data_IF_500806546322
#
_entry.id   IF_500806546322
#
_cell.length_a   1.000
_cell.length_b   1.000
_cell.length_c   1.000
_cell.angle_alpha   90.00
_cell.angle_beta   90.00
_cell.angle_gamma   90.00
#
_symmetry.space_group_name_H-M   'P 1'
#
loop_
_entity.id
_entity.type
_entity.pdbx_description
1 polymer ?
#
# COMPACT_ATOMS: atom_id res chain seq x y z
N UNK A 1 -5.26 -0.47 37.57
CA UNK A 1 -4.81 0.63 37.33
C UNK A 1 -2.98 0.48 37.47
N UNK A 2 -2.33 0.46 35.61
CA UNK A 2 -0.54 0.16 35.91
C UNK A 2 -0.31 0.70 36.97
N UNK A 3 0.96 -0.03 37.72
CA UNK A 3 1.92 0.76 38.64
C UNK A 3 2.69 1.80 37.52
N UNK A 4 2.94 2.93 38.19
CA UNK A 4 4.04 4.04 37.24
C UNK A 4 5.66 3.53 37.67
N UNK A 5 6.42 3.50 36.84
CA UNK A 5 7.71 3.00 37.29
C UNK A 5 8.32 4.48 37.74
N UNK A 6 7.79 6.03 37.65
CA UNK A 6 8.13 7.26 37.55
C UNK A 6 6.78 7.74 38.34
N UNK A 7 6.94 8.16 39.66
CA UNK A 7 5.62 8.43 39.92
C UNK A 7 5.62 10.37 40.20
N UNK A 8 6.73 10.57 40.06
CA UNK A 8 6.75 12.45 39.73
C UNK A 8 6.14 12.84 38.48
N UNK A 9 6.63 11.89 37.28
CA UNK A 9 6.31 12.19 35.88
C UNK A 9 4.97 11.77 35.43
N UNK A 10 4.26 10.78 36.56
CA UNK A 10 2.89 10.11 36.37
C UNK A 10 2.20 11.61 36.96
N UNK A 11 2.17 12.08 38.10
CA UNK A 11 1.86 13.39 38.35
C UNK A 11 1.61 14.43 38.26
N UNK A 12 2.62 14.56 37.24
CA UNK A 12 2.73 15.83 36.30
C UNK A 12 1.87 15.39 35.20
N UNK A 13 1.76 14.41 34.62
CA UNK A 13 0.72 14.13 33.59
C UNK A 13 -0.78 13.78 33.78
N UNK A 14 -0.56 13.51 34.95
CA UNK A 14 -2.20 13.38 35.93
C UNK A 14 -3.17 15.12 35.97
N UNK A 15 -1.81 15.72 36.62
CA UNK A 15 -2.23 17.09 36.63
C UNK A 15 -2.44 18.12 35.28
N UNK A 16 -1.56 17.98 34.34
CA UNK A 16 -2.53 17.94 33.04
C UNK A 16 -3.68 17.82 32.85
N UNK A 17 -4.31 16.07 32.69
CA UNK A 17 -5.29 15.60 32.01
C UNK A 17 -5.93 16.04 33.38
N UNK A 18 -6.26 16.86 34.18
CA UNK A 18 -7.33 17.43 35.64
C UNK A 18 -7.20 18.80 34.94
N UNK A 19 -6.20 19.61 34.72
CA UNK A 19 -6.63 21.33 33.94
C UNK A 19 -7.15 20.78 32.91
N UNK A 20 -7.04 19.99 31.52
CA UNK A 20 -7.10 19.64 29.94
C UNK A 20 -8.88 19.34 30.43
N UNK A 21 -9.32 18.21 31.22
CA UNK A 21 -10.20 17.88 31.35
C UNK A 21 -11.41 18.43 32.00
N UNK A 22 -10.87 19.75 32.90
CA UNK A 22 -11.91 20.22 33.24
C UNK A 22 -12.31 21.38 31.95
N UNK A 23 -11.55 21.79 31.25
CA UNK A 23 -11.80 22.74 29.93
C UNK A 23 -12.84 22.25 29.13
N UNK A 24 -12.83 21.14 29.19
CA UNK A 24 -13.79 20.49 28.31
C UNK A 24 -13.79 18.16 27.92
N UNK A 25 -14.18 18.17 27.18
CA UNK A 25 -13.90 16.51 26.99
C UNK A 25 -12.03 16.46 26.20
N UNK A 26 -11.65 15.45 27.12
CA UNK A 26 -10.21 15.24 26.54
C UNK A 26 -10.06 13.81 26.33
N UNK A 27 -8.98 13.44 25.52
CA UNK A 27 -8.86 12.25 24.88
C UNK A 27 -7.17 11.95 25.01
N UNK A 28 -6.54 11.15 25.09
CA UNK A 28 -5.04 11.34 24.96
C UNK A 28 -4.69 9.40 25.16
N UNK A 29 -3.42 9.01 24.53
CA UNK A 29 -3.40 7.94 24.27
C UNK A 29 -1.70 8.00 24.65
N UNK A 30 -1.61 6.62 25.97
CA UNK A 30 -0.79 6.71 26.61
C UNK A 30 -0.30 5.06 26.17
N UNK A 31 1.07 5.26 26.07
CA UNK A 31 1.75 3.95 25.58
C UNK A 31 2.61 4.26 27.02
N UNK A 32 3.01 2.49 27.97
CA UNK A 32 3.61 2.48 28.74
C UNK A 32 4.71 1.73 28.50
N UNK A 33 5.64 1.59 29.08
CA UNK A 33 7.29 1.15 29.42
C UNK A 33 6.99 -1.10 29.49
N UNK A 34 5.69 -1.01 29.38
CA UNK A 34 5.73 -2.43 30.14
C UNK A 34 5.08 -2.73 28.75
N UNK A 35 4.40 -1.87 27.57
CA UNK A 35 4.39 -2.14 26.22
C UNK A 35 2.71 -2.46 26.48
N UNK A 36 1.62 -2.09 26.97
CA UNK A 36 0.81 -1.40 27.58
C UNK A 36 0.46 -0.56 26.94
N UNK A 37 -0.69 -0.30 25.71
CA UNK A 37 -1.65 1.45 25.58
C UNK A 37 -2.74 1.87 26.08
N UNK A 38 -2.94 2.58 26.84
CA UNK A 38 -4.65 2.94 26.90
C UNK A 38 -5.14 4.11 26.45
N UNK A 39 -6.15 4.30 26.47
CA UNK A 39 -6.96 5.38 26.02
C UNK A 39 -7.43 5.81 27.52
N UNK A 40 -7.32 7.22 27.42
CA UNK A 40 -7.82 7.86 28.61
C UNK A 40 -8.07 8.90 27.94
N UNK A 41 -9.73 9.03 29.04
CA UNK A 41 -10.71 10.02 28.39
C UNK A 41 -11.44 10.99 29.65
N UNK A 42 -11.07 11.89 30.05
CA UNK A 42 -11.60 12.65 30.89
C UNK A 42 -12.53 13.49 30.24
N UNK A 43 -13.79 13.66 31.31
CA UNK A 43 -15.13 14.71 30.76
C UNK A 43 -15.52 15.22 32.12
N UNK A 44 -15.82 16.95 32.81
CA UNK A 44 -16.60 17.38 33.64
C UNK A 44 -17.39 16.69 33.92
N UNK A 45 -17.88 15.87 35.33
CA UNK A 45 -19.08 16.05 35.63
C UNK A 45 -19.66 17.12 36.18
N UNK A 46 -21.07 16.95 35.95
CA UNK A 46 -22.24 18.28 36.70
C UNK A 46 -22.54 18.45 37.97
N UNK A 47 -21.51 17.49 38.86
CA UNK A 47 -21.09 17.93 40.24
C UNK A 47 -20.08 18.76 40.40
N UNK A 48 -19.18 19.51 39.10
CA UNK A 48 -17.32 19.69 39.18
C UNK A 48 -16.53 18.51 39.58
N UNK A 49 -16.81 17.79 39.43
CA UNK A 49 -16.08 16.16 39.96
C UNK A 49 -15.31 16.09 38.15
N UNK A 50 -14.07 15.38 38.30
CA UNK A 50 -13.49 14.64 36.91
C UNK A 50 -14.11 13.20 36.58
N UNK A 51 -14.27 12.61 35.75
CA UNK A 51 -14.57 11.61 35.12
C UNK A 51 -13.62 11.01 34.37
N UNK A 52 -12.86 10.39 34.88
CA UNK A 52 -11.55 9.38 34.14
C UNK A 52 -11.75 7.62 33.36
N UNK A 53 -12.05 7.88 32.31
CA UNK A 53 -12.14 6.74 31.63
C UNK A 53 -10.96 5.70 31.33
N UNK A 54 -9.85 4.85 31.61
CA UNK A 54 -8.94 3.80 31.43
C UNK A 54 -9.37 2.97 30.55
N UNK A 55 -9.04 2.91 29.26
CA UNK A 55 -9.48 2.04 28.12
C UNK A 55 -8.52 1.09 27.57
N UNK A 56 -7.84 -0.09 27.91
CA UNK A 56 -7.04 -1.13 27.27
C UNK A 56 -7.25 -0.87 25.88
N UNK A 57 -6.25 -0.82 25.28
CA UNK A 57 -6.05 -0.60 23.56
C UNK A 57 -5.23 -1.19 23.14
N UNK A 58 -4.39 -1.94 23.81
CA UNK A 58 -3.34 -2.80 23.59
C UNK A 58 -3.30 -3.77 22.12
N UNK A 59 -4.63 -4.47 22.42
CA UNK A 59 -4.41 -5.85 21.72
C UNK A 59 -5.09 -4.98 20.28
N UNK A 60 -5.94 -3.94 20.03
CA UNK A 60 -6.31 -3.30 19.20
C UNK A 60 -5.01 -2.19 18.46
N UNK A 61 -4.24 -1.62 18.95
CA UNK A 61 -3.03 -0.95 18.56
C UNK A 61 -1.72 -2.08 18.26
N UNK A 62 -1.68 -3.11 18.51
CA UNK A 62 -0.78 -4.16 18.40
C UNK A 62 -0.94 -4.84 17.55
N UNK A 63 -2.27 -5.25 17.17
CA UNK A 63 -2.76 -5.69 15.83
C UNK A 63 -2.90 -4.90 14.62
N UNK A 64 -3.25 -3.63 14.85
CA UNK A 64 -2.87 -2.45 13.39
C UNK A 64 -1.42 -2.23 13.29
N UNK A 65 -0.72 -2.52 14.34
CA UNK A 65 1.04 -2.07 13.41
C UNK A 65 1.11 -3.82 13.08
N UNK A 66 0.62 -4.75 13.75
CA UNK A 66 0.69 -5.92 12.45
C UNK A 66 0.31 -5.91 11.30
N UNK A 67 -0.80 -5.29 11.23
CA UNK A 67 -1.11 -5.34 9.89
C UNK A 67 -0.68 -4.48 8.70
N UNK A 68 -0.04 -3.16 9.76
CA UNK A 68 0.49 -2.23 8.81
C UNK A 68 2.07 -2.75 8.50
N UNK A 69 2.70 -3.49 9.74
CA UNK A 69 3.90 -4.17 8.66
C UNK A 69 3.95 -5.39 8.09
N UNK A 70 2.80 -6.20 8.19
CA UNK A 70 2.43 -6.91 6.85
C UNK A 70 2.38 -6.07 5.69
N UNK A 71 1.52 -5.22 5.51
CA UNK A 71 1.62 -4.65 3.77
C UNK A 71 2.85 -4.05 3.91
N UNK A 72 3.53 -3.19 4.78
CA UNK A 72 4.47 -3.05 4.20
C UNK A 72 5.45 -3.81 3.86
N UNK A 73 5.45 -4.66 4.38
CA UNK A 73 7.10 -6.45 3.79
C UNK A 73 6.02 -6.97 2.63
N UNK A 74 4.75 -6.69 2.38
CA UNK A 74 4.54 -7.00 0.60
C UNK A 74 4.61 -5.99 -0.44
N UNK A 75 4.48 -4.95 0.03
CA UNK A 75 4.96 -3.66 -0.92
C UNK A 75 6.65 -3.70 -1.23
N UNK A 76 7.65 -4.10 -0.09
CA UNK A 76 8.59 -3.84 -0.05
C UNK A 76 9.38 -5.29 -0.95
N UNK A 77 8.14 -6.60 -0.84
CA UNK A 77 8.77 -7.56 -1.75
C UNK A 77 8.19 -7.11 -3.19
N UNK A 78 6.92 -6.53 -3.89
CA UNK A 78 6.99 -6.23 -5.03
C UNK A 78 7.73 -5.19 -5.78
N UNK A 79 8.62 -4.14 -4.99
CA UNK A 79 9.75 -3.26 -5.31
C UNK A 79 11.37 -4.30 -5.72
N UNK A 80 11.23 -5.38 -5.31
CA UNK A 80 12.14 -6.00 -5.29
C UNK A 80 11.89 -7.08 -6.66
N UNK A 81 10.66 -6.71 -7.19
CA UNK A 81 10.34 -7.46 -8.88
C UNK A 81 10.66 -6.93 -9.95
N UNK A 82 11.80 -7.48 -10.58
CA UNK A 82 12.14 -6.29 -12.05
C UNK A 82 11.07 -6.36 -12.98
N UNK A 83 9.88 -7.16 -12.72
CA UNK A 83 8.65 -6.91 -13.73
C UNK A 83 7.60 -5.72 -13.44
N UNK A 84 7.54 -4.60 -14.31
CA UNK A 84 6.99 -4.02 -13.77
C UNK A 84 5.56 -4.09 -13.29
N UNK A 85 5.01 -3.48 -12.38
CA UNK A 85 3.38 -4.10 -11.98
C UNK A 85 2.63 -2.81 -11.98
N UNK A 86 0.99 -3.02 -12.24
CA UNK A 86 0.46 -1.99 -11.92
C UNK A 86 -1.06 -2.57 -11.84
N UNK A 87 -2.01 -2.60 -10.69
CA UNK A 87 -3.06 -2.91 -9.94
C UNK A 87 -4.46 -1.89 -9.64
N UNK A 88 -5.65 -2.24 -10.96
CA UNK A 88 -6.27 -1.82 -10.90
C UNK A 88 -7.75 -1.84 -10.10
N UNK A 89 -8.64 -1.44 -9.48
CA UNK A 89 -10.24 -1.84 -8.92
C UNK A 89 -10.88 -1.74 -10.29
N UNK A 90 -11.97 -2.49 -10.34
CA UNK A 90 -13.54 -2.37 -11.21
C UNK A 90 -14.18 -0.87 -11.37
N UNK A 91 -13.63 -0.06 -11.00
CA UNK A 91 -13.66 1.42 -10.78
C UNK A 91 -12.87 1.98 -11.71
N UNK A 92 -11.81 0.95 -12.26
CA UNK A 92 -10.39 1.93 -12.84
C UNK A 92 -9.33 2.65 -11.74
N UNK A 93 -10.18 2.58 -10.34
CA UNK A 93 -8.71 3.67 -9.89
C UNK A 93 -7.01 2.60 -9.53
N UNK A 94 -6.67 3.11 -9.62
CA UNK A 94 -4.80 2.68 -9.90
C UNK A 94 -4.73 2.09 -7.94
N UNK A 95 -4.39 1.00 -7.36
CA UNK A 95 -4.39 0.67 -6.13
C UNK A 95 -2.90 0.58 -5.90
N UNK A 96 -2.22 -0.40 -6.63
CA UNK A 96 -0.86 -0.41 -6.45
C UNK A 96 0.07 -0.21 -7.58
N UNK A 97 1.50 0.16 -7.55
CA UNK A 97 2.45 -0.32 -8.42
C UNK A 97 3.43 -0.46 -7.83
N UNK A 98 4.56 -0.86 -8.53
CA UNK A 98 5.72 -1.06 -8.10
C UNK A 98 7.10 -0.37 -8.56
N UNK A 99 8.46 -0.43 -7.98
CA UNK A 99 9.31 0.62 -8.41
C UNK A 99 9.94 -0.11 -10.08
N UNK A 100 10.19 -1.16 -10.09
CA UNK A 100 10.05 -1.21 -12.14
C UNK A 100 9.11 -0.84 -12.61
N UNK A 101 7.99 -0.13 -12.22
CA UNK A 101 6.72 0.47 -12.88
C UNK A 101 7.19 1.62 -13.14
N UNK A 102 7.65 2.51 -11.95
CA UNK A 102 7.85 3.69 -12.04
C UNK A 102 8.92 4.14 -12.76
N UNK A 103 10.18 3.17 -12.53
CA UNK A 103 11.48 3.10 -13.47
C UNK A 103 11.14 2.99 -15.10
N UNK A 104 10.07 2.29 -15.86
CA UNK A 104 9.92 1.67 -17.00
C UNK A 104 9.31 2.81 -17.34
N UNK A 105 8.18 3.33 -16.91
CA UNK A 105 6.79 4.32 -17.17
C UNK A 105 7.71 5.97 -16.72
N UNK A 106 8.41 6.96 -17.61
CA UNK A 106 8.87 8.01 -17.12
C UNK A 106 7.29 8.79 -17.13
N UNK A 107 7.49 9.53 -15.73
CA UNK A 107 6.39 10.51 -15.36
C UNK A 107 5.65 10.49 -15.22
N UNK A 108 5.39 9.13 -14.37
CA UNK A 108 4.56 8.37 -13.43
C UNK A 108 4.64 9.03 -12.30
N UNK A 109 3.57 9.68 -11.57
CA UNK A 109 3.59 10.54 -10.59
C UNK A 109 3.27 9.69 -9.37
N UNK A 110 3.91 9.00 -8.73
CA UNK A 110 3.57 7.98 -7.14
C UNK A 110 2.85 8.53 -6.33
N UNK A 111 3.37 9.84 -6.53
CA UNK A 111 3.05 10.93 -5.23
C UNK A 111 1.50 10.84 -5.10
N UNK A 112 0.46 10.73 -5.81
CA UNK A 112 -1.09 10.74 -5.87
C UNK A 112 -1.67 9.40 -6.80
N UNK A 113 -1.17 8.51 -6.22
CA UNK A 113 -1.52 6.87 -6.89
C UNK A 113 -3.44 6.62 -6.61
N UNK A 114 -3.73 7.53 -5.63
CA UNK A 114 -5.01 7.52 -4.64
C UNK A 114 -5.96 8.63 -6.26
N UNK A 115 -5.00 9.31 -6.90
CA UNK A 115 -6.03 10.07 -7.88
C UNK A 115 -5.86 9.62 -9.36
N UNK A 116 -5.35 8.42 -9.45
CA UNK A 116 -4.74 8.16 -10.90
C UNK A 116 -6.32 6.74 -11.13
N UNK A 117 -6.42 7.18 -12.22
CA UNK A 117 -7.28 6.21 -13.22
C UNK A 117 -6.99 5.20 -14.10
N UNK A 118 -7.22 4.12 -14.32
CA UNK A 118 -7.03 3.26 -15.63
C UNK A 118 -6.99 4.21 -17.06
N UNK A 119 -7.86 5.32 -16.73
CA UNK A 119 -7.48 6.32 -18.19
C UNK A 119 -6.25 7.31 -18.09
N UNK A 120 -6.00 7.76 -16.67
CA UNK A 120 -5.11 9.21 -16.88
C UNK A 120 -3.44 7.49 -17.36
N UNK A 121 -3.29 6.96 -16.68
CA UNK A 121 -2.48 5.99 -16.56
C UNK A 121 -2.44 5.45 -17.93
N UNK A 122 -3.53 4.78 -18.63
CA UNK A 122 -3.06 4.52 -20.11
C UNK A 122 -2.81 5.64 -21.29
N UNK A 123 -3.18 6.76 -20.94
CA UNK A 123 -2.54 8.01 -21.64
C UNK A 123 -1.09 7.95 -21.56
N UNK A 124 -0.46 8.08 -19.99
CA UNK A 124 0.52 8.63 -20.08
C UNK A 124 1.44 7.04 -20.79
N UNK A 125 1.09 6.11 -20.83
CA UNK A 125 1.75 5.04 -21.28
C UNK A 125 1.69 5.14 -23.07
N UNK A 126 0.50 5.21 -23.29
CA UNK A 126 0.66 5.64 -24.83
C UNK A 126 1.17 6.68 -25.46
N UNK A 127 1.59 7.46 -24.45
CA UNK A 127 2.40 8.35 -24.95
C UNK A 127 3.93 8.24 -25.17
N UNK A 128 4.26 6.69 -24.48
CA UNK A 128 5.62 6.85 -24.81
C UNK A 128 5.71 5.20 -25.81
N UNK A 129 4.81 5.05 -26.61
CA UNK A 129 4.60 3.67 -27.50
C UNK A 129 3.95 3.92 -28.79
N UNK A 130 4.14 3.23 -29.75
CA UNK A 130 3.46 3.46 -30.86
C UNK A 130 2.15 3.02 -30.64
N UNK A 131 1.50 3.38 -31.66
CA UNK A 131 -0.09 3.54 -31.77
C UNK A 131 -0.80 1.93 -31.64
N UNK A 132 -1.31 1.79 -30.75
CA UNK A 132 -1.80 0.25 -30.53
C UNK A 132 -2.84 0.29 -29.94
N UNK A 133 -3.75 -0.66 -30.08
CA UNK A 133 -5.48 -1.03 -29.72
C UNK A 133 -5.36 -1.86 -28.04
N UNK A 134 -4.00 -2.18 -27.59
CA UNK A 134 -3.67 -2.33 -26.45
C UNK A 134 -4.52 -1.68 -25.19
N UNK A 135 -4.29 -0.45 -25.11
CA UNK A 135 -4.93 0.56 -24.47
C UNK A 135 -6.27 0.61 -24.25
N UNK A 136 -6.94 0.01 -25.47
CA UNK A 136 -8.28 0.45 -25.62
C UNK A 136 -8.63 -1.00 -24.71
N UNK A 137 -8.04 -1.99 -25.04
CA UNK A 137 -8.89 -3.03 -24.18
C UNK A 137 -8.30 -3.72 -23.04
N UNK A 138 -7.43 -2.75 -22.57
CA UNK A 138 -6.82 -3.04 -21.26
C UNK A 138 -8.00 -1.92 -20.63
N UNK A 139 -7.99 -0.82 -20.82
CA UNK A 139 -9.46 0.27 -20.16
C UNK A 139 -11.21 -0.78 -20.07
N UNK A 140 -11.28 -1.89 -21.46
CA UNK A 140 -12.49 -2.13 -21.48
C UNK A 140 -12.20 -3.76 -20.31
N UNK A 141 -11.68 -3.84 -20.33
CA UNK A 141 -11.13 -5.29 -19.41
C UNK A 141 -11.20 -4.69 -17.54
N UNK A 142 -10.58 -3.69 -17.41
CA UNK A 142 -10.43 -3.54 -16.09
C UNK A 142 -11.93 -2.99 -16.34
N UNK A 143 -12.76 -2.27 -16.11
CA UNK A 143 -14.34 -2.12 -16.08
C UNK A 143 -15.20 -3.33 -16.07
N UNK A 144 -14.67 -4.48 -17.01
CA UNK A 144 -15.67 -5.72 -17.63
C UNK A 144 -15.76 -6.73 -15.93
N UNK A 145 -16.61 -6.82 -15.58
CA UNK A 145 -16.76 -7.94 -14.50
C UNK A 145 -17.09 -9.48 -14.48
N UNK A 146 -17.84 -9.99 -15.81
CA UNK A 146 -18.01 -11.14 -16.27
C UNK A 146 -17.05 -11.81 -17.19
N UNK A 147 -16.51 -13.28 -17.62
CA UNK A 147 -15.76 -13.98 -18.85
C UNK A 147 -14.41 -13.20 -18.66
N UNK A 148 -14.25 -13.05 -17.71
CA UNK A 148 -12.46 -12.47 -17.54
C UNK A 148 -11.43 -13.64 -17.35
N UNK A 149 -10.68 -13.41 -18.64
CA UNK A 149 -9.85 -14.36 -18.13
C UNK A 149 -8.15 -13.79 -18.71
N UNK A 150 -7.25 -14.27 -18.49
CA UNK A 150 -5.64 -14.06 -18.84
C UNK A 150 -5.49 -13.61 -20.13
N UNK A 151 -5.13 -12.68 -20.54
CA UNK A 151 -4.26 -12.70 -21.98
C UNK A 151 -3.02 -11.38 -22.10
N UNK A 152 -2.40 -11.33 -22.93
CA UNK A 152 -0.75 -11.13 -23.32
C UNK A 152 -1.05 -10.20 -24.51
N UNK A 153 -0.68 -9.15 -24.79
CA UNK A 153 -0.14 -8.60 -25.50
C UNK A 153 1.67 -7.99 -25.57
N UNK A 154 1.98 -7.63 -26.87
CA UNK A 154 3.48 -7.14 -27.23
C UNK A 154 3.15 -5.58 -27.80
N UNK A 155 4.14 -4.77 -27.22
CA UNK A 155 3.69 -3.41 -27.49
C UNK A 155 4.81 -2.72 -27.64
N UNK A 156 5.40 -2.38 -28.95
CA UNK A 156 6.39 -1.39 -29.51
C UNK A 156 6.50 0.03 -28.12
N UNK A 157 7.90 0.45 -27.78
CA UNK A 157 8.07 1.82 -27.04
C UNK A 157 8.45 2.72 -28.11
N UNK A 158 8.05 3.82 -28.68
CA UNK A 158 8.75 4.93 -29.33
C UNK A 158 10.21 4.87 -29.66
N UNK A 159 11.18 4.14 -28.20
CA UNK A 159 12.54 3.93 -28.57
C UNK A 159 13.13 2.63 -29.16
N UNK A 160 11.86 2.07 -29.90
CA UNK A 160 11.93 0.75 -30.37
C UNK A 160 12.01 -0.65 -29.47
N UNK A 161 12.50 -0.09 -27.80
CA UNK A 161 12.23 -1.31 -27.27
C UNK A 161 10.80 -1.66 -27.64
N UNK A 162 10.81 -3.54 -27.11
CA UNK A 162 9.86 -4.35 -27.07
C UNK A 162 9.11 -4.84 -25.40
N UNK A 163 7.71 -4.33 -25.39
CA UNK A 163 7.62 -4.76 -24.23
C UNK A 163 6.25 -5.83 -23.87
N UNK A 164 6.60 -6.68 -23.46
CA UNK A 164 5.69 -8.11 -23.21
C UNK A 164 4.61 -7.59 -22.28
N UNK A 165 3.22 -7.54 -22.42
CA UNK A 165 2.10 -7.06 -21.26
C UNK A 165 1.29 -8.17 -21.03
N UNK A 166 1.06 -8.82 -19.67
CA UNK A 166 0.46 -9.25 -19.27
C UNK A 166 -0.58 -8.87 -18.49
N UNK A 167 -1.87 -9.28 -19.03
CA UNK A 167 -3.14 -8.87 -18.01
C UNK A 167 -3.74 -10.03 -17.03
N UNK A 168 -3.86 -9.40 -16.14
CA UNK A 168 -4.70 -10.77 -15.65
C UNK A 168 -5.63 -10.71 -14.35
N UNK A 169 -6.75 -11.01 -14.77
CA UNK A 169 -7.76 -10.80 -13.57
C UNK A 169 -7.47 -11.71 -11.81
N UNK A 170 -8.02 -10.54 -10.70
CA UNK A 170 -7.18 -10.65 -9.74
C UNK A 170 -8.95 -10.96 -8.96
N UNK A 171 -8.93 -11.18 -7.70
CA UNK A 171 -10.19 -11.37 -6.47
C UNK A 171 -10.50 -9.91 -6.85
N UNK A 172 -12.31 -9.66 -6.36
CA UNK A 172 -12.67 -8.83 -6.09
C UNK A 172 -12.93 -7.94 -7.42
N UNK A 173 -12.54 -7.94 -9.04
CA UNK A 173 -12.32 -7.83 -9.97
C UNK A 173 -11.69 -7.27 -10.19
N UNK A 174 -10.41 -6.76 -9.20
CA UNK A 174 -9.50 -6.14 -9.59
C UNK A 174 -8.33 -6.66 -10.64
N UNK A 175 -7.55 -5.84 -11.51
CA UNK A 175 -6.83 -6.15 -12.37
C UNK A 175 -4.73 -5.67 -12.34
N UNK A 176 -4.48 -6.97 -12.58
CA UNK A 176 -3.30 -6.52 -12.82
C UNK A 176 -3.01 -6.53 -14.14
N UNK A 177 -1.93 -5.73 -14.12
CA UNK A 177 -0.97 -5.79 -15.91
C UNK A 177 0.50 -5.60 -15.12
N UNK A 178 1.24 -6.86 -15.82
CA UNK A 178 2.42 -6.56 -15.87
C UNK A 178 3.21 -6.21 -17.23
N UNK A 179 4.26 -5.43 -17.16
CA UNK A 179 5.11 -5.24 -18.10
C UNK A 179 6.93 -5.45 -18.07
N UNK A 180 6.96 -6.53 -18.89
CA UNK A 180 8.25 -6.75 -18.99
C UNK A 180 8.86 -6.41 -20.19
N UNK A 181 10.43 -5.82 -20.23
CA UNK A 181 10.98 -5.67 -21.46
C UNK A 181 11.74 -7.00 -22.29
N UNK A 182 11.13 -7.17 -23.80
CA UNK A 182 11.53 -8.48 -24.23
C UNK A 182 12.91 -8.02 -24.48
N UNK A 183 14.14 -8.99 -23.88
CA UNK A 183 15.36 -8.90 -23.52
C UNK A 183 16.18 -9.67 -25.51
N UNK A 184 16.58 -8.59 -26.43
CA UNK A 184 16.66 -9.08 -27.57
C UNK A 184 18.10 -9.51 -28.07
N UNK A 185 18.45 -9.77 -26.09
CA UNK A 185 19.83 -10.60 -26.39
C UNK A 185 19.90 -11.65 -26.74
N UNK A 186 20.75 -12.49 -27.83
CA UNK A 186 20.99 -14.26 -28.08
C UNK A 186 21.21 -14.43 -26.45
N UNK A 187 20.25 -15.75 -25.98
CA UNK A 187 20.08 -16.39 -25.21
C UNK A 187 21.96 -16.96 -25.43
N UNK A 188 22.72 -16.63 -24.61
CA UNK A 188 23.98 -17.50 -24.24
C UNK A 188 23.83 -18.49 -23.35
N UNK A 189 24.86 -19.57 -23.56
CA UNK A 189 24.63 -20.89 -23.05
C UNK A 189 24.54 -20.13 -21.61
N UNK A 190 23.44 -20.91 -20.51
CA UNK A 190 23.85 -20.65 -19.42
C UNK A 190 24.18 -21.97 -18.68
N UNK A 191 25.77 -22.14 -18.23
CA UNK A 191 26.37 -22.83 -17.54
C UNK A 191 24.68 -23.14 -16.33
N UNK A 192 24.62 -23.71 -16.38
CA UNK A 192 23.91 -24.90 -15.16
C UNK A 192 24.96 -25.42 -14.25
N UNK A 193 25.11 -25.35 -13.40
CA UNK A 193 25.97 -25.56 -12.14
C UNK A 193 24.82 -26.92 -11.94
N UNK A 194 26.14 -28.07 -12.28
CA UNK A 194 25.23 -29.49 -11.46
C UNK A 194 25.63 -29.15 -9.94
N UNK A 195 24.59 -29.57 -9.15
CA UNK A 195 25.09 -29.68 -7.54
C UNK A 195 25.44 -31.22 -7.41
N UNK A 196 26.62 -31.36 -7.25
CA UNK A 196 26.54 -32.72 -6.58
C UNK A 196 26.09 -33.31 -5.41
N UNK A 197 25.76 -34.03 -5.32
CA UNK A 197 24.77 -34.56 -3.99
C UNK A 197 25.94 -35.52 -3.58
N UNK A 198 27.05 -35.06 -2.42
CA UNK A 198 27.47 -36.09 -1.75
C UNK A 198 27.04 -35.89 -0.48
#
# INVERSE_FOLDING_TARGET
>A
MPEPKNYESWREELGHLVVAAAEGTYTEVWNLPSGETYRISGRPHPDGALAFLFEDITAEVSTTRKYRSELDFHYALLDQIDTAVAVFSVSGQLCITNDAHDDLWSGFNTTSIASQSITDASRIWQSQTKPNPFWGDLRDFVHQIDDRSTWRATIEMENGSVIDCHVIPLPDHHTAVTFQRVSTAPIGPQKIKEFELT
#
